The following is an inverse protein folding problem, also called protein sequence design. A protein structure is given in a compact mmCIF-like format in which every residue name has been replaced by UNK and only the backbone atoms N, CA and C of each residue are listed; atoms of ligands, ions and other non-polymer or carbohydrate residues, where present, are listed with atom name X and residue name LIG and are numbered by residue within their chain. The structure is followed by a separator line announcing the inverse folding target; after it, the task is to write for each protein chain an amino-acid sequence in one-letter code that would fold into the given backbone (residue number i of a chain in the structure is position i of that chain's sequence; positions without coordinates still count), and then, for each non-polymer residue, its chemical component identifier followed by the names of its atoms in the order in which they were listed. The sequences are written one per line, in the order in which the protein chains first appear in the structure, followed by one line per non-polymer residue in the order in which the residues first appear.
data_IF_740154078798
#
_entry.id   IF_740154078798
#
_cell.length_a   1.000
_cell.length_b   1.000
_cell.length_c   1.000
_cell.angle_alpha   90.00
_cell.angle_beta   90.00
_cell.angle_gamma   90.00
#
_symmetry.space_group_name_H-M   'P 1'
#
loop_
_entity.id
_entity.type
_entity.pdbx_description
1 polymer ?
#
# COMPACT_ATOMS: atom_id res chain seq x y z
N UNK A 1 -22.44 3.49 17.85
CA UNK A 1 -21.26 4.07 18.57
C UNK A 1 -20.32 4.04 17.76
N UNK A 2 -19.91 5.19 16.51
CA UNK A 2 -19.03 4.99 15.52
C UNK A 2 -18.11 6.04 16.00
N UNK A 3 -16.67 5.93 16.28
CA UNK A 3 -15.94 6.24 16.25
C UNK A 3 -15.33 7.50 15.41
N UNK A 4 -15.21 8.72 15.92
CA UNK A 4 -15.53 9.83 14.77
C UNK A 4 -14.95 9.69 13.78
N UNK A 5 -14.53 9.15 12.91
CA UNK A 5 -13.93 8.53 11.59
C UNK A 5 -14.53 7.87 10.79
N UNK A 6 -14.95 8.27 9.68
CA UNK A 6 -15.43 7.77 8.20
C UNK A 6 -15.21 6.41 8.37
N UNK A 7 -15.62 5.62 8.81
CA UNK A 7 -15.22 3.58 8.39
C UNK A 7 -14.49 3.63 6.94
N UNK A 8 -14.87 4.15 6.02
CA UNK A 8 -14.58 4.33 4.36
C UNK A 8 -13.00 4.49 4.76
N UNK A 9 -12.43 5.90 5.08
CA UNK A 9 -10.99 6.15 5.28
C UNK A 9 -10.56 5.36 6.06
N UNK A 10 -11.39 4.42 7.06
CA UNK A 10 -10.36 3.91 7.83
C UNK A 10 -9.89 2.56 7.24
N UNK A 11 -11.10 1.88 6.24
CA UNK A 11 -11.18 0.57 5.57
C UNK A 11 -9.57 1.15 4.33
N UNK A 12 -9.88 1.96 3.78
CA UNK A 12 -8.89 2.49 2.59
C UNK A 12 -7.37 2.63 3.57
N UNK A 13 -7.14 3.25 4.36
CA UNK A 13 -6.00 3.16 4.78
C UNK A 13 -5.28 1.90 5.96
N UNK A 14 -6.44 1.01 6.02
CA UNK A 14 -6.01 -0.14 6.08
C UNK A 14 -5.95 -1.12 5.28
N UNK A 15 -6.07 -1.17 4.04
CA UNK A 15 -5.96 -1.51 3.01
C UNK A 15 -4.21 -0.95 2.27
N UNK A 16 -4.27 0.07 2.24
CA UNK A 16 -2.36 0.61 2.10
C UNK A 16 -1.38 0.10 3.16
N UNK A 17 -1.74 -0.18 4.18
CA UNK A 17 -1.11 -0.59 5.18
C UNK A 17 -0.82 -1.90 5.06
N UNK A 18 -1.59 -2.95 4.55
CA UNK A 18 -1.62 -4.42 4.38
C UNK A 18 -0.69 -4.06 3.04
N UNK A 19 -1.24 -3.57 2.17
CA UNK A 19 0.01 -3.36 0.80
C UNK A 19 1.24 -3.25 1.09
N UNK A 20 1.42 -2.12 1.93
CA UNK A 20 3.16 -1.90 2.78
C UNK A 20 3.24 -3.10 2.98
N UNK A 21 3.11 -3.91 4.33
CA UNK A 21 3.19 -4.85 4.46
C UNK A 21 3.63 -6.33 3.81
N UNK A 22 3.17 -6.11 2.89
CA UNK A 22 3.08 -7.05 2.01
C UNK A 22 4.53 -6.94 0.87
N UNK A 23 5.07 -5.54 0.80
CA UNK A 23 5.97 -5.24 0.39
C UNK A 23 7.86 -5.62 0.71
N UNK A 24 7.40 -6.15 2.15
CA UNK A 24 8.47 -5.42 3.01
C UNK A 24 9.03 -6.90 3.55
N UNK A 25 9.85 -7.71 3.81
CA UNK A 25 10.25 -8.36 4.75
C UNK A 25 9.94 -8.49 6.28
N UNK A 26 8.74 -9.09 6.28
CA UNK A 26 9.14 -11.22 6.45
C UNK A 26 8.15 -11.37 5.52
N UNK A 27 7.11 -10.97 5.08
CA UNK A 27 5.98 -11.84 4.06
C UNK A 27 6.45 -11.48 2.71
N UNK A 28 6.60 -10.46 1.87
CA UNK A 28 7.67 -9.91 1.04
C UNK A 28 6.73 -10.57 -0.46
N UNK A 29 5.47 -11.05 0.03
CA UNK A 29 4.77 -12.02 -1.22
C UNK A 29 4.07 -11.23 -2.20
N UNK A 30 4.15 -9.62 -2.98
CA UNK A 30 4.27 -9.16 -4.04
C UNK A 30 5.83 -9.36 -4.97
N UNK A 31 7.08 -8.66 -3.81
CA UNK A 31 8.29 -9.38 -4.38
C UNK A 31 8.48 -10.64 -4.43
N UNK A 32 7.61 -11.66 -3.90
CA UNK A 32 8.28 -13.20 -4.66
C UNK A 32 7.41 -13.49 -5.70
N UNK A 33 6.14 -12.87 -5.92
CA UNK A 33 5.32 -12.84 -7.43
C UNK A 33 6.08 -12.36 -8.36
N UNK A 34 7.10 -11.08 -8.01
CA UNK A 34 7.53 -10.11 -8.97
C UNK A 34 8.77 -11.36 -9.35
N UNK A 35 9.80 -11.80 -8.43
CA UNK A 35 10.52 -12.72 -8.64
C UNK A 35 10.25 -13.64 -9.46
N UNK A 36 9.27 -14.60 -9.18
CA UNK A 36 9.07 -15.52 -10.18
C UNK A 36 8.30 -14.94 -11.77
N UNK A 37 8.50 -14.21 -11.96
CA UNK A 37 7.70 -13.39 -13.48
C UNK A 37 9.20 -12.66 -13.66
N UNK A 38 10.27 -12.47 -13.52
CA UNK A 38 11.89 -12.18 -13.35
C UNK A 38 12.67 -13.45 -13.79
N UNK A 39 13.94 -13.11 -14.54
CA UNK A 39 14.58 -14.13 -15.12
C UNK A 39 15.21 -14.55 -13.60
N UNK A 40 16.01 -15.65 -13.73
CA UNK A 40 16.86 -16.28 -12.69
C UNK A 40 18.04 -15.03 -12.27
N UNK A 41 18.84 -14.51 -13.05
CA UNK A 41 20.14 -13.62 -13.10
C UNK A 41 19.44 -12.44 -11.82
N UNK A 42 18.24 -12.27 -11.75
CA UNK A 42 17.96 -11.03 -10.57
C UNK A 42 17.40 -11.68 -9.52
N UNK A 43 18.57 -11.21 -8.10
CA UNK A 43 18.43 -11.76 -6.90
C UNK A 43 17.21 -10.85 -6.39
N UNK A 44 16.60 -11.78 -5.49
CA UNK A 44 15.43 -11.35 -4.76
C UNK A 44 15.34 -9.84 -3.90
N UNK A 45 16.99 -9.41 -3.65
CA UNK A 45 17.37 -8.60 -2.69
C UNK A 45 17.27 -7.33 -4.32
N UNK A 46 17.80 -7.53 -4.79
CA UNK A 46 17.17 -6.61 -6.36
C UNK A 46 15.70 -5.74 -6.45
N UNK A 47 14.67 -7.13 -6.45
CA UNK A 47 13.33 -7.05 -6.70
C UNK A 47 12.96 -5.75 -5.28
N UNK A 48 13.55 -6.20 -3.72
CA UNK A 48 13.16 -5.31 -2.94
C UNK A 48 13.85 -3.93 -2.83
N UNK A 49 15.00 -3.68 -3.39
CA UNK A 49 15.28 -2.20 -3.76
C UNK A 49 14.82 -1.29 -5.04
N UNK A 50 14.16 -2.08 -5.83
CA UNK A 50 13.73 -1.98 -6.96
C UNK A 50 11.71 -1.45 -6.51
N UNK A 51 11.74 -1.85 -5.26
CA UNK A 51 10.40 -1.90 -4.51
C UNK A 51 10.41 -0.64 -3.87
N UNK A 52 11.29 -0.21 -3.28
CA UNK A 52 11.34 1.16 -2.05
C UNK A 52 10.52 2.14 -2.69
N UNK A 53 10.73 2.41 -3.61
CA UNK A 53 9.76 3.77 -4.54
C UNK A 53 8.54 3.46 -4.06
N UNK A 54 7.78 2.57 -4.71
CA UNK A 54 6.99 2.37 -4.22
C UNK A 54 6.00 2.16 -3.22
N UNK A 55 7.02 1.57 -2.14
CA UNK A 55 6.36 1.01 -1.02
C UNK A 55 6.43 2.67 -0.29
N UNK A 56 7.40 3.47 -0.42
CA UNK A 56 7.91 4.89 -0.03
C UNK A 56 6.35 5.64 -0.78
N UNK A 57 5.88 5.54 -1.55
CA UNK A 57 4.23 6.26 -2.38
C UNK A 57 3.07 5.78 -1.37
N UNK A 58 3.17 4.56 -1.19
CA UNK A 58 2.17 3.67 0.08
C UNK A 58 1.91 4.49 1.25
N UNK A 59 3.33 4.93 1.81
CA UNK A 59 3.33 5.24 3.22
C UNK A 59 2.87 7.09 2.55
N UNK A 60 3.66 7.77 1.94
CA UNK A 60 3.03 9.03 1.36
C UNK A 60 1.19 9.02 0.89
N UNK A 61 0.87 8.16 0.81
CA UNK A 61 -0.81 7.66 0.44
C UNK A 61 -0.81 7.98 1.46
N UNK A 62 -0.93 6.67 2.80
CA UNK A 62 -1.49 6.75 3.72
C UNK A 62 -1.61 8.32 4.99
N UNK A 63 -0.44 8.79 4.92
CA UNK A 63 -0.42 9.68 5.39
C UNK A 63 -1.42 11.13 4.81
N UNK A 64 -1.16 11.32 3.61
CA UNK A 64 -2.06 12.28 2.75
C UNK A 64 -3.64 12.25 3.05
N UNK A 65 -4.20 10.63 3.07
CA UNK A 65 -5.75 10.10 3.42
C UNK A 65 -5.59 10.39 4.32
N UNK A 66 -4.79 10.49 5.85
CA UNK A 66 -4.85 10.78 7.31
C UNK A 66 -5.17 12.21 7.37
N UNK A 67 -4.69 12.99 6.41
CA UNK A 67 -4.77 14.29 6.44
C UNK A 67 -5.85 15.35 5.54
N UNK A 68 -5.76 14.76 4.59
CA UNK A 68 -7.17 14.90 3.83
C UNK A 68 -8.06 13.39 3.43
N UNK A 69 -8.76 13.82 4.48
CA UNK A 69 -9.95 12.42 4.34
C UNK A 69 -10.61 12.23 2.97
N UNK A 70 -10.82 13.67 2.95
CA UNK A 70 -11.31 14.05 1.51
C UNK A 70 -11.28 13.21 0.48
N UNK A 71 -9.99 13.31 0.02
CA UNK A 71 -9.70 12.26 -1.29
C UNK A 71 -10.31 10.71 -1.08
N UNK A 72 -10.63 10.10 -0.08
CA UNK A 72 -11.25 8.73 -0.13
C UNK A 72 -12.60 8.71 0.02
N UNK A 73 -13.40 9.83 0.10
CA UNK A 73 -14.71 10.12 0.39
C UNK A 73 -15.64 10.64 -0.71
N UNK A 74 -14.61 11.16 -1.73
CA UNK A 74 -15.49 12.41 -2.90
C UNK A 74 -15.83 11.10 -3.94
N UNK A 75 -15.04 10.37 -4.35
CA UNK A 75 -15.44 9.40 -5.14
C UNK A 75 -16.67 8.60 -5.17
N UNK A 76 -17.05 7.62 -3.93
CA UNK A 76 -18.50 7.27 -3.82
C UNK A 76 -19.14 8.41 -3.08
N UNK A 77 -19.38 9.42 -2.94
CA UNK A 77 -20.28 10.58 -2.60
C UNK A 77 -20.91 11.00 -3.75
N UNK A 78 -20.18 10.65 -5.46
CA UNK A 78 -21.14 10.77 -6.71
C UNK A 78 -22.37 10.16 -7.08
N UNK A 79 -22.43 9.21 -6.08
CA UNK A 79 -23.71 7.74 -6.39
C UNK A 79 -24.74 7.99 -5.36
#
# INVERSE_FOLDING_TARGET
MGFGYDPLVFAIYGILIIEAGLLTPPFGLLVYVVKGAVPENVSLGEVFRGSVPYWLLILVAGVLILTFPALVTWLPGTS
#
